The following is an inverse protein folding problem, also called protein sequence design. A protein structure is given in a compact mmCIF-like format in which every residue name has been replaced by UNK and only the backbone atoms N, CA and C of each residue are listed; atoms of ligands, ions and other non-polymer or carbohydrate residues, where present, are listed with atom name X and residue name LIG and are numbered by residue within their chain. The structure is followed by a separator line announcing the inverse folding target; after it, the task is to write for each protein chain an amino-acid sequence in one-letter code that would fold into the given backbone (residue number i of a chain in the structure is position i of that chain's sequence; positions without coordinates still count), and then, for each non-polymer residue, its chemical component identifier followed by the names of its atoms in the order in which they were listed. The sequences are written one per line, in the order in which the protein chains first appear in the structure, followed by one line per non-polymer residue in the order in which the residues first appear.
data_IF_488656010286
#
_entry.id   IF_488656010286
#
_cell.length_a   1.000
_cell.length_b   1.000
_cell.length_c   1.000
_cell.angle_alpha   90.00
_cell.angle_beta   90.00
_cell.angle_gamma   90.00
#
_symmetry.space_group_name_H-M   'P 1'
#
loop_
_entity.id
_entity.type
_entity.pdbx_description
1 polymer ?
#
# COMPACT_ATOMS: atom_id res chain seq x y z
N UNK A 1 4.54 -8.28 20.79
CA UNK A 1 5.01 -7.31 21.74
C UNK A 1 5.21 -5.84 22.04
N UNK A 2 5.31 -5.21 22.98
CA UNK A 2 5.38 -3.67 22.78
C UNK A 2 6.38 -3.75 21.77
N UNK A 3 7.45 -4.35 22.21
CA UNK A 3 9.04 -3.99 21.33
C UNK A 3 9.14 -3.96 19.77
N UNK A 4 7.65 -5.46 19.32
CA UNK A 4 7.42 -5.65 18.07
C UNK A 4 6.81 -4.40 17.43
N UNK A 5 6.19 -3.49 18.23
CA UNK A 5 5.41 -1.99 17.48
C UNK A 5 5.81 -1.35 17.77
N UNK A 6 7.30 -0.95 18.62
CA UNK A 6 8.32 -0.32 18.20
C UNK A 6 9.29 -0.02 16.89
N UNK A 7 9.72 -1.41 16.78
CA UNK A 7 9.98 -2.01 15.86
C UNK A 7 9.37 -1.63 14.65
N UNK A 8 8.41 -1.77 13.88
CA UNK A 8 7.82 -2.07 13.23
C UNK A 8 7.25 -0.14 12.81
N UNK A 9 7.06 0.41 13.69
CA UNK A 9 6.68 1.74 13.86
C UNK A 9 8.40 2.76 12.76
N UNK A 10 9.60 1.92 13.79
CA UNK A 10 10.36 2.47 13.21
C UNK A 10 11.38 1.82 11.71
N UNK A 11 10.70 1.05 11.12
CA UNK A 11 10.96 0.10 9.69
C UNK A 11 11.15 1.46 8.69
N UNK A 12 10.37 1.89 8.70
CA UNK A 12 10.13 3.24 7.62
C UNK A 12 11.64 4.26 7.81
N UNK A 13 12.49 4.39 8.86
CA UNK A 13 13.34 5.10 8.69
C UNK A 13 14.81 4.18 7.89
N UNK A 14 14.80 2.98 7.65
CA UNK A 14 15.25 2.34 6.17
C UNK A 14 15.30 3.03 4.89
N UNK A 15 14.31 3.98 4.43
CA UNK A 15 13.89 4.60 3.48
C UNK A 15 15.12 5.59 3.38
N UNK A 16 15.04 5.82 2.23
CA UNK A 16 15.56 7.40 1.90
C UNK A 16 14.64 8.85 2.40
N UNK A 17 15.24 9.75 3.05
CA UNK A 17 14.57 10.97 3.68
C UNK A 17 13.53 11.54 2.88
N UNK A 18 13.48 11.59 1.58
CA UNK A 18 12.55 11.67 0.53
C UNK A 18 11.13 11.21 0.58
N UNK A 19 11.64 9.76 0.72
CA UNK A 19 10.74 8.84 0.75
C UNK A 19 9.83 8.67 1.90
N UNK A 20 10.85 8.64 3.40
CA UNK A 20 10.28 9.04 5.10
C UNK A 20 8.83 9.96 5.04
N UNK A 21 9.20 10.99 4.67
CA UNK A 21 7.96 12.54 4.36
C UNK A 21 7.31 12.05 3.84
N UNK A 22 6.78 11.10 2.69
CA UNK A 22 5.83 10.30 2.32
C UNK A 22 5.35 9.65 2.98
N UNK A 23 6.16 8.42 3.58
CA UNK A 23 5.50 7.42 4.37
C UNK A 23 4.97 7.68 5.95
N UNK A 24 5.55 8.54 6.19
CA UNK A 24 5.22 9.19 7.13
C UNK A 24 3.55 10.26 7.47
N UNK A 25 3.35 10.46 6.13
CA UNK A 25 1.92 11.15 6.09
C UNK A 25 0.73 10.14 5.79
N UNK A 26 -0.34 10.22 6.47
CA UNK A 26 -1.55 9.66 6.30
C UNK A 26 -2.17 10.50 4.99
N UNK A 27 -1.85 11.59 4.22
CA UNK A 27 -2.32 11.68 3.20
C UNK A 27 -3.40 10.72 2.04
N UNK A 28 -2.53 10.39 2.03
CA UNK A 28 -3.02 9.11 0.72
C UNK A 28 -4.40 8.57 1.34
N UNK A 29 -3.90 7.88 2.54
CA UNK A 29 -5.55 8.09 3.60
C UNK A 29 -6.45 8.47 4.30
N UNK A 30 -6.28 9.49 4.29
CA UNK A 30 -7.15 10.59 4.01
C UNK A 30 -7.75 11.30 2.82
N UNK A 31 -6.78 11.10 1.65
CA UNK A 31 -7.67 11.46 0.28
C UNK A 31 -8.89 10.29 -0.21
N UNK A 32 -8.31 9.07 0.28
CA UNK A 32 -9.32 8.08 -0.17
C UNK A 32 -10.56 7.94 0.68
N UNK A 33 -10.32 8.51 1.86
CA UNK A 33 -11.41 8.27 3.19
C UNK A 33 -12.79 9.69 3.07
N UNK A 34 -11.78 10.61 2.15
CA UNK A 34 -12.37 12.01 1.88
C UNK A 34 -13.13 11.45 0.68
N UNK A 35 -13.08 10.85 -0.21
CA UNK A 35 -13.52 10.33 -1.85
C UNK A 35 -14.69 9.53 -1.25
N UNK A 36 -14.39 9.10 -0.25
CA UNK A 36 -15.54 7.43 0.30
C UNK A 36 -16.57 7.99 1.21
N UNK A 37 -15.81 9.39 1.50
CA UNK A 37 -17.53 9.99 2.74
C UNK A 37 -18.06 11.01 1.98
N UNK A 38 -17.58 11.75 1.11
CA UNK A 38 -18.44 12.54 -0.44
C UNK A 38 -19.42 11.92 -0.98
N UNK A 39 -19.07 10.62 -1.37
CA UNK A 39 -19.49 9.53 -2.22
C UNK A 39 -20.90 9.04 -1.83
N UNK A 40 -20.20 8.37 -0.44
CA UNK A 40 -21.40 7.61 0.94
C UNK A 40 -22.30 8.95 0.76
N UNK A 41 -21.73 10.08 0.95
CA UNK A 41 -23.39 11.42 1.87
C UNK A 41 -24.39 11.10 0.68
N UNK A 42 -24.45 10.95 -0.38
CA UNK A 42 -25.49 10.66 -1.77
C UNK A 42 -26.41 9.67 -1.29
N UNK A 43 -25.63 8.59 -0.42
CA UNK A 43 -26.37 7.78 -0.34
C UNK A 43 -26.49 7.32 1.28
N UNK A 44 -27.34 7.70 1.46
CA UNK A 44 -28.00 7.99 3.05
C UNK A 44 -28.17 6.48 3.80
N UNK A 45 -28.41 5.53 3.13
CA UNK A 45 -28.42 3.84 3.42
C UNK A 45 -28.12 3.24 2.52
N UNK A 46 -27.33 2.50 2.47
CA UNK A 46 -26.70 1.13 1.53
C UNK A 46 -28.36 -0.23 1.69
N UNK A 47 -28.03 -0.42 0.49
CA UNK A 47 -29.53 -1.46 0.87
C UNK A 47 -29.06 -2.96 0.99
N UNK A 48 -27.28 -3.38 0.98
CA UNK A 48 -26.61 -4.11 1.58
C UNK A 48 -24.79 -4.21 0.77
N UNK A 49 -24.28 -4.75 1.85
CA UNK A 49 -23.26 -5.04 2.35
C UNK A 49 -22.57 -4.81 0.59
N UNK A 50 -22.77 -5.94 -0.47
CA UNK A 50 -22.64 -5.68 -2.20
C UNK A 50 -22.89 -4.28 -2.50
N UNK A 51 -23.65 -3.28 -1.72
CA UNK A 51 -23.91 -1.76 -2.58
C UNK A 51 -22.79 -1.25 -2.31
N UNK A 52 -22.31 -1.71 -0.49
CA UNK A 52 -20.89 -0.52 -0.66
C UNK A 52 -19.65 -0.92 -0.75
N UNK A 53 -19.57 -2.54 -1.04
CA UNK A 53 -18.57 -2.58 -2.00
C UNK A 53 -18.09 -2.35 -3.60
N UNK A 54 -19.29 -2.47 -3.82
CA UNK A 54 -19.35 -1.72 -5.44
C UNK A 54 -18.89 -0.02 -5.18
N UNK A 55 -19.02 0.53 -4.23
CA UNK A 55 -19.00 2.22 -4.38
C UNK A 55 -17.31 1.64 -4.09
N UNK A 56 -16.75 1.05 -3.25
CA UNK A 56 -15.44 0.98 -2.62
C UNK A 56 -14.71 0.44 -3.65
N UNK A 57 -15.07 -0.47 -4.87
CA UNK A 57 -14.44 -1.01 -5.75
C UNK A 57 -14.10 -0.08 -6.52
N UNK A 58 -15.34 0.85 -7.14
CA UNK A 58 -15.10 1.66 -8.17
C UNK A 58 -14.44 3.43 -7.80
N UNK A 59 -14.24 3.33 -6.15
CA UNK A 59 -13.59 4.31 -6.08
C UNK A 59 -11.57 4.08 -5.76
N UNK A 60 -11.66 2.70 -5.75
CA UNK A 60 -10.51 1.78 -5.89
C UNK A 60 -9.46 1.75 -6.70
N UNK A 61 -11.18 1.10 -7.62
CA UNK A 61 -10.36 1.02 -9.13
C UNK A 61 -9.90 2.29 -10.10
N UNK A 62 -10.65 3.49 -9.77
CA UNK A 62 -10.55 4.69 -10.23
C UNK A 62 -8.90 5.15 -9.82
N UNK A 63 -8.91 5.15 -8.19
CA UNK A 63 -7.26 5.30 -7.67
C UNK A 63 -6.57 4.77 -8.00
N UNK A 64 -6.36 3.23 -8.47
CA UNK A 64 -5.60 2.43 -9.31
C UNK A 64 -5.33 3.23 -10.29
N UNK A 65 -6.09 2.91 -11.46
CA UNK A 65 -5.89 3.92 -12.96
C UNK A 65 -5.27 5.23 -12.81
N UNK A 66 -5.47 5.79 -11.98
CA UNK A 66 -5.01 6.80 -11.74
C UNK A 66 -3.53 6.91 -11.33
N UNK A 67 -2.70 5.94 -10.34
CA UNK A 67 -1.73 5.72 -10.15
C UNK A 67 -1.09 4.94 -11.36
N UNK A 68 -1.93 4.01 -11.80
CA UNK A 68 -0.90 3.50 -13.01
C UNK A 68 -0.84 4.68 -14.18
N UNK A 69 -1.57 5.61 -14.49
CA UNK A 69 -1.61 6.37 -15.60
C UNK A 69 -0.68 7.97 -15.30
N UNK A 70 -0.16 7.64 -14.03
CA UNK A 70 0.60 9.27 -13.15
C UNK A 70 2.35 8.68 -12.75
N UNK A 71 2.99 9.65 -12.25
CA UNK A 71 3.79 9.71 -11.46
C UNK A 71 3.62 8.74 -10.46
N UNK A 72 3.81 7.73 -10.13
CA UNK A 72 4.08 7.01 -8.89
C UNK A 72 4.54 7.59 -7.92
N UNK A 73 3.41 7.87 -6.71
CA UNK A 73 3.87 8.19 -5.29
C UNK A 73 4.98 8.26 -5.20
N UNK A 74 5.83 7.12 -5.43
CA UNK A 74 7.13 7.13 -5.60
C UNK A 74 7.87 7.07 -6.63
N UNK A 75 8.76 7.52 -7.32
CA UNK A 75 9.65 7.20 -8.32
C UNK A 75 9.99 5.34 -8.62
N UNK A 76 9.82 4.64 -9.74
CA UNK A 76 10.39 3.23 -9.77
C UNK A 76 11.65 2.92 -9.32
N UNK A 77 13.03 4.14 -9.94
CA UNK A 77 14.22 4.33 -9.43
C UNK A 77 14.64 4.75 -8.05
N UNK A 78 13.29 5.66 -7.20
CA UNK A 78 13.64 5.33 -5.77
C UNK A 78 12.98 4.23 -4.99
N UNK A 79 12.17 2.70 -5.77
CA UNK A 79 11.79 1.59 -5.35
C UNK A 79 12.63 0.71 -5.46
N UNK A 80 13.78 0.98 -6.34
CA UNK A 80 14.48 -0.19 -6.55
C UNK A 80 15.43 -0.79 -5.72
N UNK A 81 15.87 -0.13 -4.85
CA UNK A 81 16.37 -1.00 -3.38
C UNK A 81 15.58 -1.71 -3.46
N UNK A 82 14.13 -1.57 -2.68
CA UNK A 82 13.07 -2.51 -2.10
C UNK A 82 12.74 -3.56 -2.76
N UNK A 83 12.52 -3.16 -4.10
CA UNK A 83 12.40 -4.18 -5.24
C UNK A 83 13.06 -5.20 -5.70
N UNK A 84 14.94 -5.29 -5.36
CA UNK A 84 15.78 -5.69 -4.75
C UNK A 84 16.09 -6.52 -4.16
N UNK A 85 15.65 -6.11 -2.80
CA UNK A 85 15.79 -7.16 -1.71
C UNK A 85 14.67 -7.92 -1.77
N UNK A 86 13.30 -7.85 -2.25
CA UNK A 86 12.04 -8.44 -2.47
C UNK A 86 12.61 -9.62 -3.31
N UNK A 87 13.10 -9.65 -4.63
CA UNK A 87 13.46 -10.37 -5.33
C UNK A 87 14.47 -11.27 -4.85
N UNK A 88 15.37 -10.51 -4.25
CA UNK A 88 16.91 -11.59 -3.56
C UNK A 88 15.70 -12.47 -2.42
N UNK A 89 15.14 -11.95 -1.81
CA UNK A 89 14.33 -12.41 -0.77
C UNK A 89 13.69 -14.13 -1.15
N UNK A 90 13.23 -13.60 -2.38
CA UNK A 90 12.04 -14.68 -3.12
C UNK A 90 13.07 -15.83 -3.52
N UNK A 91 14.10 -15.36 -3.93
CA UNK A 91 14.88 -16.45 -4.65
C UNK A 91 15.77 -17.38 -3.65
N UNK A 92 16.54 -16.54 -2.06
CA UNK A 92 16.96 -17.33 -1.07
C UNK A 92 15.50 -18.19 -0.91
N UNK A 93 14.26 -17.89 -0.70
CA UNK A 93 13.56 -18.76 -0.21
C UNK A 93 13.06 -20.20 -1.32
N UNK A 94 13.12 -19.60 -2.88
CA UNK A 94 13.25 -20.81 -3.45
C UNK A 94 14.67 -21.87 -3.72
N UNK A 95 15.47 -21.34 -3.25
CA UNK A 95 16.84 -22.06 -2.77
C UNK A 95 16.88 -22.94 -1.64
N UNK A 96 16.06 -22.15 -0.44
CA UNK A 96 15.97 -23.21 0.66
C UNK A 96 14.27 -23.97 0.43
N UNK A 97 13.52 -23.75 -0.25
CA UNK A 97 12.47 -24.65 -0.63
C UNK A 97 13.19 -25.62 -1.44
N UNK A 98 14.00 -26.01 -2.62
CA UNK A 98 15.04 -26.95 -3.47
C UNK A 98 15.71 -27.60 -1.93
N UNK A 99 16.10 -26.99 -1.13
CA UNK A 99 17.14 -27.95 -0.15
C UNK A 99 15.90 -29.08 0.56
N UNK A 100 14.81 -27.96 1.39
CA UNK A 100 14.29 -29.09 1.85
C UNK A 100 13.61 -30.41 1.20
N UNK A 101 13.63 -30.62 0.03
CA UNK A 101 12.91 -31.16 -1.19
C UNK A 101 13.80 -32.49 -1.32
N UNK A 102 14.95 -32.61 -0.57
CA UNK A 102 15.84 -33.96 -0.70
C UNK A 102 16.70 -34.35 0.04
#
# INVERSE_FOLDING_TARGET
MVEDAELAALAYLSFSRQQRLKICTNNVMQRMNGKLKRRGRAVQVFPSTGSIMRLLAGIIGKLNAEWECRRLFMSKESLEPVFFLKRAKMRIKELEADEEAH
#
